data_IF_260816996251
#
_entry.id   IF_260816996251
#
_cell.length_a   1.000
_cell.length_b   1.000
_cell.length_c   1.000
_cell.angle_alpha   90.00
_cell.angle_beta   90.00
_cell.angle_gamma   90.00
#
_symmetry.space_group_name_H-M   'P 1'
#
loop_
_entity.id
_entity.type
_entity.pdbx_description
1 polymer ?
#
# COMPACT_ATOMS: atom_id res chain seq x y z
N UNK A 1 16.09 -29.29 -7.70
CA UNK A 1 15.69 -29.32 -6.15
C UNK A 1 16.57 -29.28 -5.23
N UNK A 2 17.66 -28.95 -5.16
CA UNK A 2 19.15 -28.88 -4.40
C UNK A 2 18.92 -27.21 -4.24
N UNK A 3 19.27 -26.62 -5.18
CA UNK A 3 19.65 -25.20 -5.63
C UNK A 3 18.44 -24.15 -4.74
N UNK A 4 17.05 -24.78 -4.26
CA UNK A 4 16.60 -23.83 -3.95
C UNK A 4 16.03 -24.34 -2.48
N UNK A 5 16.59 -24.81 -1.75
CA UNK A 5 16.93 -25.04 -0.24
C UNK A 5 17.74 -24.48 0.35
N UNK A 6 18.88 -24.23 -0.65
CA UNK A 6 20.05 -23.42 0.03
C UNK A 6 19.99 -21.97 -0.21
N UNK A 7 19.37 -21.13 -1.04
CA UNK A 7 18.97 -19.91 -1.68
C UNK A 7 17.94 -19.40 0.35
N UNK A 8 17.20 -20.57 0.45
CA UNK A 8 16.36 -20.19 1.81
C UNK A 8 17.29 -20.22 3.02
N UNK A 9 17.61 -21.08 2.83
CA UNK A 9 18.50 -21.65 4.18
C UNK A 9 19.91 -20.77 4.38
N UNK A 10 20.43 -19.56 3.20
CA UNK A 10 21.20 -18.84 3.26
C UNK A 10 20.71 -17.21 3.51
N UNK A 11 19.23 -16.84 3.59
CA UNK A 11 18.85 -15.76 3.99
C UNK A 11 19.32 -14.93 4.85
N UNK A 12 19.76 -14.42 5.26
CA UNK A 12 20.21 -13.16 6.38
C UNK A 12 19.29 -13.94 7.50
N UNK A 13 17.96 -13.50 7.32
CA UNK A 13 17.29 -13.82 9.03
C UNK A 13 16.88 -15.05 9.05
N UNK A 14 17.14 -15.77 8.21
CA UNK A 14 17.09 -17.27 8.28
C UNK A 14 18.36 -18.12 9.23
N UNK A 15 19.71 -17.76 8.55
CA UNK A 15 21.00 -17.94 8.92
C UNK A 15 20.70 -16.88 10.69
N UNK A 16 20.12 -16.00 10.87
CA UNK A 16 20.28 -15.27 12.19
C UNK A 16 19.40 -16.04 13.05
N UNK A 17 18.41 -16.64 12.85
CA UNK A 17 16.97 -17.15 13.26
C UNK A 17 17.64 -18.61 13.75
N UNK A 18 18.30 -19.44 13.03
CA UNK A 18 19.09 -20.55 13.17
C UNK A 18 19.94 -20.04 14.26
N UNK A 19 21.15 -19.46 14.12
CA UNK A 19 22.41 -19.02 14.50
C UNK A 19 22.03 -18.36 16.40
N UNK A 20 21.19 -17.55 16.03
CA UNK A 20 20.82 -16.73 17.11
C UNK A 20 19.87 -16.51 18.25
N UNK A 21 18.71 -16.95 17.49
CA UNK A 21 17.50 -16.94 18.07
C UNK A 21 16.77 -18.50 18.02
N UNK A 22 17.92 -19.76 18.26
CA UNK A 22 17.25 -21.25 17.90
C UNK A 22 15.95 -21.52 18.83
N UNK A 23 16.04 -20.67 19.43
CA UNK A 23 14.48 -21.55 20.59
C UNK A 23 13.56 -20.61 19.73
N UNK A 24 13.36 -19.47 19.18
CA UNK A 24 12.61 -19.38 17.96
C UNK A 24 12.26 -20.14 16.84
N UNK A 25 13.29 -20.19 16.39
CA UNK A 25 13.45 -21.36 15.27
C UNK A 25 13.07 -23.10 15.59
N UNK A 26 13.18 -23.14 16.75
CA UNK A 26 12.64 -24.63 16.82
C UNK A 26 10.89 -24.59 17.29
N UNK A 27 10.90 -23.44 17.71
CA UNK A 27 9.01 -23.32 17.83
C UNK A 27 9.05 -23.36 16.74
N UNK A 28 8.95 -22.97 15.35
CA UNK A 28 8.46 -22.93 14.28
C UNK A 28 7.99 -24.71 13.84
N UNK A 29 8.83 -25.58 14.12
CA UNK A 29 8.45 -26.18 13.73
C UNK A 29 8.32 -27.73 15.04
N UNK A 30 7.97 -27.15 16.05
CA UNK A 30 6.96 -27.75 17.31
C UNK A 30 5.65 -28.10 16.37
N UNK A 31 5.51 -29.30 16.34
CA UNK A 31 3.90 -30.10 16.39
C UNK A 31 3.30 -29.89 17.00
N UNK A 32 3.15 -28.82 18.29
CA UNK A 32 2.35 -28.71 19.13
C UNK A 32 2.00 -26.65 19.26
N UNK A 33 2.78 -26.24 17.73
CA UNK A 33 2.92 -24.69 18.09
C UNK A 33 2.37 -24.42 17.34
N UNK A 34 1.60 -23.22 17.16
CA UNK A 34 0.29 -23.13 16.36
C UNK A 34 0.63 -21.71 15.28
N UNK A 35 2.19 -21.55 14.94
CA UNK A 35 3.14 -20.80 13.93
C UNK A 35 3.07 -21.76 12.91
N UNK A 36 2.95 -21.20 12.04
CA UNK A 36 2.87 -22.10 10.49
C UNK A 36 3.30 -21.04 9.20
N UNK A 37 3.69 -19.98 9.97
CA UNK A 37 4.34 -18.68 8.49
C UNK A 37 5.62 -18.18 8.97
N UNK A 38 6.30 -18.06 8.51
CA UNK A 38 7.54 -17.26 8.37
C UNK A 38 7.66 -16.51 7.45
N UNK A 39 7.55 -15.08 7.49
CA UNK A 39 8.55 -13.69 6.49
C UNK A 39 9.72 -13.54 6.46
N UNK A 40 10.56 -14.02 5.21
CA UNK A 40 11.38 -13.95 5.09
C UNK A 40 12.10 -12.70 4.28
N UNK A 41 12.06 -11.52 5.20
CA UNK A 41 12.58 -10.24 3.71
C UNK A 41 13.56 -10.58 2.98
N UNK A 42 14.06 -9.81 1.67
CA UNK A 42 15.07 -10.26 0.75
C UNK A 42 16.33 -9.63 1.27
N UNK A 43 18.14 -10.25 1.01
CA UNK A 43 19.02 -10.20 1.94
C UNK A 43 19.36 -8.50 1.77
N UNK A 44 18.92 -8.15 0.43
CA UNK A 44 19.52 -6.87 0.04
C UNK A 44 19.09 -5.49 1.35
N UNK A 45 17.78 -5.46 1.73
CA UNK A 45 16.62 -5.20 2.36
C UNK A 45 17.35 -4.99 3.78
N UNK A 46 17.84 -5.99 4.03
CA UNK A 46 18.75 -6.32 5.37
C UNK A 46 20.04 -5.91 5.61
N UNK A 47 20.46 -4.93 4.63
CA UNK A 47 21.97 -4.44 5.05
C UNK A 47 21.71 -2.98 6.20
N UNK A 48 22.72 -3.49 7.15
CA UNK A 48 22.60 -2.66 8.28
C UNK A 48 21.31 -2.50 8.96
N UNK A 49 20.53 -3.33 8.52
CA UNK A 49 19.46 -3.49 10.02
C UNK A 49 20.07 -4.17 11.12
N UNK A 50 19.56 -3.68 12.21
CA UNK A 50 19.69 -4.67 13.28
C UNK A 50 18.77 -5.14 13.47
N UNK A 51 19.05 -6.94 13.08
CA UNK A 51 18.08 -8.01 13.63
C UNK A 51 18.18 -8.48 14.79
N UNK A 52 17.23 -7.67 14.88
CA UNK A 52 16.78 -7.71 17.01
C UNK A 52 16.17 -9.29 17.17
N UNK A 53 15.75 -9.68 18.23
CA UNK A 53 14.55 -10.63 18.82
C UNK A 53 13.49 -10.25 18.57
N UNK A 54 13.10 -8.99 18.89
CA UNK A 54 11.98 -8.16 17.99
C UNK A 54 11.57 -7.93 16.96
N UNK A 55 12.61 -7.64 15.87
CA UNK A 55 12.28 -8.20 14.59
C UNK A 55 11.95 -9.38 14.67
N UNK A 56 12.65 -9.87 14.54
CA UNK A 56 12.61 -11.89 14.60
C UNK A 56 11.32 -11.84 14.51
N UNK A 57 10.93 -11.47 15.80
CA UNK A 57 9.46 -12.46 16.23
C UNK A 57 8.40 -11.35 15.89
N UNK A 58 8.87 -9.92 14.93
CA UNK A 58 7.30 -9.57 14.01
C UNK A 58 7.19 -10.51 12.79
N UNK A 59 8.14 -11.36 12.61
CA UNK A 59 8.25 -12.19 11.32
C UNK A 59 7.25 -13.40 11.17
N UNK A 60 7.66 -13.65 12.68
CA UNK A 60 6.83 -14.93 12.65
C UNK A 60 5.10 -14.59 13.17
N UNK A 61 4.52 -15.58 12.27
CA UNK A 61 3.15 -15.55 12.55
C UNK A 61 2.49 -16.42 12.82
N UNK A 62 1.09 -16.59 13.09
CA UNK A 62 0.08 -17.30 13.42
C UNK A 62 -1.01 -16.79 12.61
N UNK A 63 -1.92 -18.16 11.71
CA UNK A 63 -3.34 -17.65 11.24
C UNK A 63 -4.10 -17.49 12.63
N UNK A 64 -5.07 -16.67 12.35
CA UNK A 64 -6.16 -15.93 13.01
C UNK A 64 -7.58 -16.76 12.70
N UNK A 65 -8.84 -16.87 12.97
CA UNK A 65 -9.95 -17.68 12.89
C UNK A 65 -10.29 -16.35 11.39
N UNK A 66 -9.72 -15.05 11.48
CA UNK A 66 -10.58 -14.20 10.38
C UNK A 66 -9.58 -14.49 9.01
N UNK A 67 -9.80 -15.20 7.83
CA UNK A 67 -9.01 -15.15 6.66
C UNK A 67 -8.53 -14.20 6.34
N UNK A 68 -6.99 -14.72 6.08
CA UNK A 68 -5.66 -13.78 5.50
C UNK A 68 -5.12 -12.90 6.32
N UNK A 69 -5.84 -12.97 7.83
CA UNK A 69 -4.95 -12.45 8.71
C UNK A 69 -4.70 -13.44 9.91
N UNK A 70 -3.45 -12.55 10.10
CA UNK A 70 -2.44 -13.25 10.60
C UNK A 70 -2.37 -12.28 12.52
N UNK A 71 -1.55 -13.04 13.36
CA UNK A 71 -0.30 -12.74 13.86
C UNK A 71 0.52 -12.64 14.86
N UNK A 72 1.85 -11.60 14.73
CA UNK A 72 2.50 -12.03 14.88
C UNK A 72 3.41 -12.68 16.62
N UNK A 73 4.64 -12.38 17.24
CA UNK A 73 4.59 -12.92 18.49
C UNK A 73 4.34 -11.95 19.53
N UNK A 74 4.52 -10.34 18.22
CA UNK A 74 4.23 -9.23 19.39
C UNK A 74 2.81 -8.98 19.35
N UNK A 75 2.14 -9.74 18.97
CA UNK A 75 0.61 -9.60 19.51
C UNK A 75 0.42 -8.43 17.91
N UNK A 76 0.65 -8.09 16.99
CA UNK A 76 0.30 -7.49 15.79
C UNK A 76 -0.51 -8.25 14.82
N UNK A 77 -1.25 -7.52 14.23
CA UNK A 77 -1.75 -8.10 12.78
C UNK A 77 -1.46 -7.76 11.60
N UNK A 78 -1.22 -8.94 11.20
CA UNK A 78 -0.95 -8.68 9.77
C UNK A 78 -1.75 -9.74 8.58
N UNK A 79 -2.05 -8.23 7.58
CA UNK A 79 -3.15 -9.12 6.69
C UNK A 79 -2.21 -9.64 5.28
N UNK A 80 -2.67 -10.94 5.08
CA UNK A 80 -1.61 -11.65 3.88
C UNK A 80 -2.98 -11.70 2.69
N UNK A 81 -2.54 -10.98 1.81
CA UNK A 81 -2.94 -11.41 -0.01
C UNK A 81 -2.49 -12.16 -0.44
N UNK A 82 -2.90 -12.98 -1.52
CA UNK A 82 -2.18 -13.86 -2.49
C UNK A 82 -0.75 -13.23 -3.11
N UNK A 83 -0.48 -11.64 -3.16
CA UNK A 83 0.57 -11.22 -3.82
C UNK A 83 1.46 -10.24 -2.28
N UNK A 84 0.70 -9.49 -1.38
CA UNK A 84 1.01 -8.62 -0.37
C UNK A 84 1.39 -9.22 1.29
N UNK A 85 2.13 -8.99 1.79
CA UNK A 85 1.74 -8.64 3.33
C UNK A 85 1.31 -7.24 3.68
N UNK A 86 0.77 -7.09 4.70
CA UNK A 86 0.26 -5.53 4.56
C UNK A 86 0.00 -5.50 6.75
N UNK A 87 0.64 -4.47 6.82
CA UNK A 87 0.98 -4.31 8.47
C UNK A 87 -1.09 -3.79 8.91
N UNK A 88 -1.22 -4.26 10.00
CA UNK A 88 -2.26 -4.10 10.47
C UNK A 88 -2.37 -3.21 11.80
N UNK A 89 -3.24 -3.61 12.44
CA UNK A 89 -3.08 -2.98 14.03
C UNK A 89 -2.39 -3.57 14.99
N UNK A 90 -1.63 -2.18 15.69
CA UNK A 90 -0.59 -2.86 16.42
C UNK A 90 0.74 -2.34 15.88
N UNK A 91 0.88 -2.67 14.60
CA UNK A 91 2.00 -1.63 14.28
C UNK A 91 1.89 -0.28 14.18
N UNK A 92 3.31 0.06 14.47
CA UNK A 92 3.40 1.90 14.22
C UNK A 92 3.08 2.50 12.78
N UNK A 93 3.92 1.73 11.91
CA UNK A 93 3.66 2.05 10.51
C UNK A 93 2.89 1.92 10.11
N UNK A 94 2.65 1.86 8.46
CA UNK A 94 2.05 1.08 7.52
C UNK A 94 2.92 0.42 6.72
N UNK A 95 2.84 -0.63 6.22
CA UNK A 95 3.97 -1.13 5.59
C UNK A 95 3.10 -1.77 5.07
N UNK A 96 3.61 -2.36 3.35
CA UNK A 96 2.73 -3.16 2.33
C UNK A 96 4.19 -3.70 1.59
N UNK A 97 4.75 -4.81 1.87
CA UNK A 97 5.70 -5.68 1.05
C UNK A 97 4.94 -6.76 -0.08
N UNK A 98 5.59 -6.66 -0.92
CA UNK A 98 5.14 -7.76 -2.00
C UNK A 98 5.83 -9.09 -1.84
N UNK A 99 4.92 -9.91 -1.71
CA UNK A 99 5.29 -11.50 -1.59
C UNK A 99 5.81 -11.55 -3.22
N UNK A 100 7.06 -12.05 -2.87
CA UNK A 100 8.17 -12.53 -4.20
C UNK A 100 8.30 -14.16 -4.33
N UNK A 101 8.03 -14.91 -3.15
CA UNK A 101 8.12 -16.53 -3.52
C UNK A 101 7.41 -17.16 -2.14
N UNK A 102 6.48 -18.08 -2.38
CA UNK A 102 6.38 -18.93 -1.18
C UNK A 102 7.07 -20.25 -1.72
N UNK A 103 7.47 -20.70 -0.47
CA UNK A 103 8.14 -21.84 -0.31
C UNK A 103 7.35 -22.54 0.62
N UNK A 104 8.09 -23.56 0.85
CA UNK A 104 7.91 -24.46 2.36
C UNK A 104 9.13 -25.21 2.77
N UNK A 105 9.51 -24.58 3.93
CA UNK A 105 10.69 -25.63 4.83
C UNK A 105 10.26 -26.91 5.72
N UNK A 106 11.14 -28.00 5.05
CA UNK A 106 10.80 -28.93 6.35
C UNK A 106 12.11 -28.77 7.35
N UNK A 107 11.81 -29.41 8.48
CA UNK A 107 12.89 -29.72 9.25
C UNK A 107 11.84 -31.08 10.18
N UNK A 108 12.63 -31.65 10.02
CA UNK A 108 12.47 -33.80 10.22
C UNK A 108 11.05 -33.58 9.23
N UNK A 109 9.57 -33.90 10.36
CA UNK A 109 8.60 -34.31 10.02
C UNK A 109 7.68 -32.53 9.65
N UNK A 110 8.10 -32.03 10.46
CA UNK A 110 7.25 -30.27 10.39
C UNK A 110 7.25 -29.61 9.27
N UNK A 111 6.74 -29.30 8.70
CA UNK A 111 6.38 -28.20 7.83
C UNK A 111 6.26 -26.96 8.17
N UNK A 112 7.02 -26.10 7.60
CA UNK A 112 6.67 -24.31 7.77
C UNK A 112 6.38 -23.63 6.24
N UNK A 113 5.61 -22.75 6.16
CA UNK A 113 5.50 -22.44 5.11
C UNK A 113 6.30 -21.06 5.34
N UNK A 114 6.89 -20.45 4.25
CA UNK A 114 7.33 -19.64 4.14
C UNK A 114 7.29 -18.81 3.31
N UNK A 115 6.98 -17.38 3.10
CA UNK A 115 6.97 -16.45 1.96
C UNK A 115 8.07 -15.61 1.84
N UNK A 116 8.94 -15.30 0.70
CA UNK A 116 9.87 -14.30 0.72
C UNK A 116 9.34 -13.13 0.45
N UNK A 117 9.78 -11.75 1.09
CA UNK A 117 9.05 -10.77 1.03
C UNK A 117 10.13 -9.70 0.41
N UNK A 118 9.67 -8.39 -0.20
CA UNK A 118 10.33 -7.41 -0.58
C UNK A 118 10.43 -6.26 0.45
N UNK A 119 10.33 -6.82 1.66
CA UNK A 119 10.17 -5.35 2.30
C UNK A 119 10.53 -6.38 3.92
N UNK A 120 10.65 -5.58 5.06
CA UNK A 120 10.41 -6.16 6.37
C UNK A 120 9.50 -5.06 7.21
N UNK A 121 8.82 -5.89 8.45
CA UNK A 121 7.61 -5.27 8.71
C UNK A 121 7.68 -3.88 9.94
N UNK A 122 9.08 -3.86 10.03
CA UNK A 122 9.74 -3.10 10.99
C UNK A 122 10.63 -2.07 10.84
N UNK A 123 10.17 -1.22 10.42
CA UNK A 123 11.19 0.60 9.59
C UNK A 123 11.10 1.35 10.96
N UNK A 124 12.18 1.95 10.98
CA UNK A 124 12.50 2.81 12.38
C UNK A 124 12.31 3.98 12.05
N UNK A 125 11.91 4.16 10.53
CA UNK A 125 11.99 5.25 10.12
C UNK A 125 10.86 4.88 8.17
N UNK A 126 10.74 5.73 8.00
CA UNK A 126 9.88 4.98 6.79
C UNK A 126 10.63 5.28 5.62
N UNK A 127 11.11 3.39 4.88
CA UNK A 127 12.25 3.68 4.23
C UNK A 127 12.23 4.14 2.82
N UNK A 128 12.75 4.11 2.21
CA UNK A 128 12.64 4.78 0.83
C UNK A 128 11.82 4.44 0.16
N UNK A 129 10.81 3.85 0.08
CA UNK A 129 9.81 3.29 -0.66
C UNK A 129 8.94 4.18 -0.28
N UNK A 130 8.81 5.26 0.91
CA UNK A 130 8.17 6.11 1.71
C UNK A 130 8.97 7.94 1.26
N UNK A 131 9.66 7.64 -0.24
CA UNK A 131 10.46 9.13 -0.87
C UNK A 131 9.59 9.93 -1.34
N UNK A 132 7.87 9.00 -1.84
CA UNK A 132 6.77 9.92 -1.19
C UNK A 132 6.24 10.13 -0.27
N UNK A 133 6.74 11.00 0.88
CA UNK A 133 5.94 11.38 1.74
C UNK A 133 4.76 11.99 0.96
N UNK A 134 3.77 11.41 0.61
CA UNK A 134 2.58 12.20 0.22
C UNK A 134 2.09 12.68 1.48
N UNK A 135 2.44 13.75 1.76
CA UNK A 135 2.06 14.67 2.68
C UNK A 135 0.27 14.29 2.29
N UNK A 136 -0.38 13.57 2.52
CA UNK A 136 -1.69 13.53 2.96
C UNK A 136 -2.55 14.55 3.33
N UNK A 137 -2.29 15.36 4.53
CA UNK A 137 -2.09 16.25 5.06
C UNK A 137 -2.11 18.04 4.35
N UNK A 138 -1.37 18.13 2.86
CA UNK A 138 -1.58 18.78 1.83
C UNK A 138 -1.60 18.24 0.47
N UNK A 139 -2.31 17.53 -0.30
CA UNK A 139 -2.15 16.94 -1.20
C UNK A 139 -2.32 18.03 -2.51
N UNK A 140 -2.56 19.09 -2.18
CA UNK A 140 -2.16 20.12 -3.45
C UNK A 140 -0.29 20.45 -3.75
N UNK A 141 0.24 20.58 -2.57
CA UNK A 141 1.77 20.75 -2.45
C UNK A 141 2.57 19.84 -3.68
N UNK A 142 1.56 18.44 -3.14
CA UNK A 142 2.50 17.20 -3.82
C UNK A 142 2.08 17.29 -5.56
N UNK A 143 0.92 17.26 -5.59
CA UNK A 143 0.53 17.73 -6.82
C UNK A 143 1.00 18.70 -7.69
N UNK A 144 1.13 19.68 -7.59
CA UNK A 144 1.86 21.23 -7.93
C UNK A 144 3.54 20.58 -8.01
N UNK A 145 3.91 20.12 -7.35
CA UNK A 145 5.48 19.78 -7.68
C UNK A 145 5.75 18.66 -9.00
N UNK A 146 4.33 17.68 -8.69
CA UNK A 146 4.52 16.77 -10.18
C UNK A 146 4.17 17.79 -11.00
N UNK A 147 3.42 18.69 -11.07
CA UNK A 147 2.93 19.57 -12.37
C UNK A 147 4.33 20.61 -12.80
N UNK A 148 5.27 20.83 -11.80
CA UNK A 148 6.25 21.56 -12.71
C UNK A 148 7.90 20.47 -12.65
N UNK A 149 7.66 19.27 -12.22
CA UNK A 149 8.47 18.51 -12.49
C UNK A 149 8.35 17.67 -13.74
N UNK A 150 6.69 17.29 -14.10
CA UNK A 150 6.90 16.67 -15.72
C UNK A 150 5.02 17.90 -16.16
N UNK A 151 5.74 18.72 -17.39
CA UNK A 151 4.73 18.98 -18.39
C UNK A 151 3.50 18.34 -18.84
N UNK A 152 4.05 17.02 -19.16
CA UNK A 152 2.89 16.28 -19.60
C UNK A 152 1.95 15.66 -18.47
N UNK A 153 2.34 15.43 -17.16
CA UNK A 153 1.70 15.46 -16.58
C UNK A 153 0.29 16.85 -16.20
N UNK A 154 1.17 17.83 -15.75
CA UNK A 154 0.13 19.06 -15.82
C UNK A 154 -0.41 19.50 -17.03
N UNK A 155 0.08 19.04 -17.99
CA UNK A 155 -1.08 19.41 -19.35
C UNK A 155 -2.56 18.43 -19.68
N UNK A 156 -1.85 17.49 -19.29
CA UNK A 156 -3.01 16.09 -19.07
C UNK A 156 -4.02 16.63 -17.80
N UNK A 157 -3.73 16.81 -16.61
CA UNK A 157 -4.63 16.77 -15.40
C UNK A 157 -5.08 17.76 -15.95
N UNK A 158 -4.77 19.36 -15.47
CA UNK A 158 -5.83 20.35 -16.42
C UNK A 158 -6.74 20.60 -16.84
N UNK A 159 -6.00 20.20 -18.08
CA UNK A 159 -6.91 19.91 -19.46
C UNK A 159 -7.69 19.37 -19.15
N UNK A 160 -8.18 18.25 -18.52
CA UNK A 160 -8.95 17.21 -17.75
C UNK A 160 -9.87 17.63 -16.60
N UNK A 161 -9.34 18.90 -16.03
CA UNK A 161 -10.13 19.35 -14.85
C UNK A 161 -10.74 20.63 -15.10
N UNK A 162 -10.41 21.39 -16.06
CA UNK A 162 -10.63 22.82 -16.99
C UNK A 162 -11.52 22.33 -18.31
N UNK A 163 -11.99 21.06 -18.55
CA UNK A 163 -12.90 20.69 -19.33
C UNK A 163 -13.93 19.89 -18.66
N UNK A 164 -13.64 19.50 -17.78
CA UNK A 164 -14.62 19.16 -16.43
C UNK A 164 -15.47 20.52 -15.97
N UNK A 165 -14.83 21.71 -15.65
CA UNK A 165 -15.53 22.44 -14.88
C UNK A 165 -16.13 23.51 -15.79
N UNK A 166 -15.89 23.42 -17.43
CA UNK A 166 -16.67 24.65 -18.59
C UNK A 166 -17.68 23.21 -19.15
N UNK A 167 -17.88 21.84 -18.99
CA UNK A 167 -18.55 21.03 -19.86
C UNK A 167 -19.20 20.09 -18.66
N UNK A 168 -18.89 19.98 -17.76
CA UNK A 168 -19.68 18.96 -17.16
C UNK A 168 -21.16 19.58 -16.39
N UNK A 169 -22.34 19.01 -16.68
CA UNK A 169 -23.43 19.23 -16.04
C UNK A 169 -23.87 17.89 -15.18
N UNK A 170 -23.76 18.28 -13.65
CA UNK A 170 -23.97 17.07 -12.84
C UNK A 170 -25.45 16.54 -13.24
N UNK A 171 -26.06 15.48 -13.40
CA UNK A 171 -26.98 15.36 -14.11
C UNK A 171 -27.29 14.00 -12.56
N UNK A 172 -28.28 14.32 -11.86
CA UNK A 172 -28.72 12.94 -10.97
C UNK A 172 -28.44 12.23 -11.22
N UNK A 173 -27.91 11.02 -10.55
CA UNK A 173 -27.85 9.43 -10.90
C UNK A 173 -26.71 9.24 -11.32
N UNK A 174 -25.79 9.72 -12.14
CA UNK A 174 -24.94 10.27 -13.07
C UNK A 174 -23.13 10.22 -12.24
N UNK A 175 -23.37 10.39 -10.89
CA UNK A 175 -22.10 10.57 -9.67
C UNK A 175 -21.17 9.71 -9.79
N UNK A 176 -21.44 8.46 -10.55
CA UNK A 176 -20.45 7.39 -10.56
C UNK A 176 -20.28 7.18 -11.64
N UNK A 177 -20.62 7.58 -13.12
CA UNK A 177 -19.86 7.87 -14.55
C UNK A 177 -19.08 8.81 -14.07
N UNK A 178 -19.42 9.83 -13.89
CA UNK A 178 -18.26 11.19 -13.08
C UNK A 178 -17.24 10.41 -12.47
N UNK A 179 -17.24 9.91 -11.40
CA UNK A 179 -16.04 9.60 -11.04
C UNK A 179 -15.15 8.36 -11.45
N UNK A 180 -15.97 7.27 -12.49
CA UNK A 180 -15.44 6.61 -13.52
C UNK A 180 -14.33 7.70 -14.34
N UNK A 181 -15.05 8.90 -15.02
CA UNK A 181 -14.58 9.61 -16.06
C UNK A 181 -13.52 10.43 -15.51
N UNK A 182 -13.50 10.91 -14.22
CA UNK A 182 -12.53 11.63 -13.18
C UNK A 182 -11.28 10.67 -13.13
N UNK A 183 -11.28 9.70 -12.91
CA UNK A 183 -10.80 8.13 -12.27
C UNK A 183 -9.93 7.93 -13.63
N UNK A 184 -10.02 7.83 -14.82
CA UNK A 184 -9.58 7.60 -16.19
C UNK A 184 -8.66 8.68 -16.14
N UNK A 185 -8.82 9.82 -15.67
CA UNK A 185 -8.36 11.20 -16.68
C UNK A 185 -7.47 11.29 -15.47
N UNK A 186 -7.31 10.89 -14.23
CA UNK A 186 -6.43 10.83 -13.19
C UNK A 186 -5.16 9.86 -13.48
N UNK A 187 -5.45 8.86 -13.68
CA UNK A 187 -5.01 7.77 -14.15
C UNK A 187 -3.77 8.13 -15.74
N UNK A 188 -4.51 8.41 -16.64
CA UNK A 188 -3.70 8.86 -17.58
C UNK A 188 -2.79 9.92 -17.34
N UNK A 189 -2.91 11.06 -16.39
CA UNK A 189 -2.15 12.07 -16.41
C UNK A 189 -0.88 11.37 -15.18
N UNK A 190 -0.99 10.67 -14.22
CA UNK A 190 -0.50 9.38 -13.61
C UNK A 190 0.79 8.54 -14.56
N UNK A 191 0.12 7.91 -15.35
CA UNK A 191 0.58 7.17 -16.82
C UNK A 191 1.59 8.17 -17.26
N UNK A 192 1.46 9.04 -17.75
CA UNK A 192 2.30 10.37 -18.42
C UNK A 192 3.64 10.77 -17.52
N UNK A 193 3.70 10.98 -16.25
CA UNK A 193 4.52 11.12 -15.30
C UNK A 193 5.46 10.28 -14.78
N UNK A 194 4.78 8.77 -14.89
CA UNK A 194 5.83 7.57 -14.92
C UNK A 194 6.54 6.56 -16.09
N UNK A 195 5.71 7.34 -17.25
CA UNK A 195 6.52 6.71 -18.11
C UNK A 195 8.00 6.62 -18.48
N UNK A 196 8.99 7.91 -18.01
CA UNK A 196 10.05 7.74 -18.09
C UNK A 196 10.76 7.89 -16.95
N UNK A 197 10.34 7.17 -15.74
CA UNK A 197 10.76 7.30 -14.25
C UNK A 197 11.02 5.42 -14.09
N UNK A 198 11.55 5.31 -12.65
CA UNK A 198 12.28 3.76 -13.21
C UNK A 198 10.92 3.14 -12.20
N UNK A 199 11.67 1.72 -12.63
CA UNK A 199 10.13 0.60 -12.57
C UNK A 199 9.80 1.24 -10.65
N UNK A 200 10.43 1.42 -9.96
CA UNK A 200 9.87 1.56 -8.57
C UNK A 200 9.04 2.63 -8.53
N UNK A 201 9.09 3.63 -8.96
CA UNK A 201 8.27 4.84 -9.28
C UNK A 201 6.91 4.39 -9.59
N UNK A 202 6.86 3.52 -10.78
CA UNK A 202 5.93 2.78 -11.04
C UNK A 202 5.06 2.12 -10.32
N UNK A 203 5.67 1.29 -9.20
CA UNK A 203 4.81 0.40 -8.25
C UNK A 203 4.20 1.48 -7.73
N UNK A 204 4.13 2.54 -7.59
CA UNK A 204 3.61 3.93 -6.42
C UNK A 204 2.40 4.46 -7.21
N UNK A 205 2.19 3.57 -8.55
CA UNK A 205 1.26 4.25 -9.07
C UNK A 205 -0.23 4.48 -8.65
N UNK A 206 -0.64 3.85 -7.77
CA UNK A 206 -2.18 3.65 -7.35
C UNK A 206 -2.18 4.68 -6.23
N UNK A 207 -0.75 4.99 -5.23
CA UNK A 207 -0.76 5.72 -4.23
C UNK A 207 -0.75 7.37 -4.92
N UNK A 208 -0.38 7.41 -6.17
CA UNK A 208 -0.17 8.60 -6.64
C UNK A 208 -1.66 9.30 -7.43
N UNK A 209 -2.46 8.17 -7.83
CA UNK A 209 -3.83 8.35 -8.46
C UNK A 209 -4.55 8.89 -7.27
N UNK A 210 -4.42 8.16 -5.88
CA UNK A 210 -5.09 8.59 -4.98
C UNK A 210 -5.16 9.80 -4.12
N UNK A 211 -3.34 10.42 -4.60
CA UNK A 211 -3.15 12.09 -3.95
C UNK A 211 -3.52 12.47 -5.17
N UNK A 212 -3.70 11.98 -6.69
CA UNK A 212 -3.95 12.97 -7.77
C UNK A 212 -5.83 13.18 -7.44
N UNK A 213 -6.45 12.47 -7.45
CA UNK A 213 -7.89 12.15 -6.96
C UNK A 213 -8.41 13.14 -5.99
N UNK A 214 -7.86 13.28 -4.94
CA UNK A 214 -8.26 14.04 -3.90
C UNK A 214 -7.82 15.45 -4.45
N UNK A 215 -6.58 16.18 -5.06
CA UNK A 215 -6.24 17.21 -5.33
C UNK A 215 -7.87 17.50 -6.30
N UNK A 216 -8.15 16.71 -7.28
CA UNK A 216 -8.90 17.19 -8.57
C UNK A 216 -10.07 17.18 -7.73
N UNK A 217 -10.37 16.39 -6.77
CA UNK A 217 -11.67 16.55 -6.11
C UNK A 217 -12.19 17.89 -5.62
N UNK A 218 -10.73 18.26 -4.96
CA UNK A 218 -10.82 19.60 -3.93
C UNK A 218 -10.94 20.84 -5.24
N UNK A 219 -10.07 20.42 -6.13
CA UNK A 219 -10.00 21.57 -7.01
C UNK A 219 -11.31 21.82 -7.77
N UNK A 220 -12.04 20.62 -7.76
CA UNK A 220 -13.66 20.89 -9.12
C UNK A 220 -14.62 21.13 -7.40
N UNK A 221 -14.56 21.34 -6.21
CA UNK A 221 -15.20 20.90 -5.40
C UNK A 221 -16.10 21.84 -5.25
N UNK A 222 -15.81 23.38 -5.12
CA UNK A 222 -16.77 24.09 -5.09
C UNK A 222 -17.29 24.55 -6.49
N UNK A 223 -16.87 23.90 -7.64
CA UNK A 223 -18.05 23.99 -8.76
C UNK A 223 -18.85 22.89 -8.53
N UNK A 224 -18.94 21.91 -8.13
CA UNK A 224 -19.48 20.59 -8.03
C UNK A 224 -20.80 20.30 -6.48
N UNK A 225 -20.22 20.94 -5.54
CA UNK A 225 -21.06 21.26 -4.23
C UNK A 225 -21.89 22.63 -4.97
N UNK A 226 -21.46 23.47 -5.49
CA UNK A 226 -22.58 24.39 -5.98
C UNK A 226 -23.57 24.12 -7.23
N UNK A 227 -23.12 22.54 -7.83
CA UNK A 227 -24.16 22.60 -9.20
C UNK A 227 -24.90 21.23 -8.46
N UNK A 228 -24.54 20.54 -7.55
CA UNK A 228 -25.45 19.28 -6.29
C UNK A 228 -26.12 20.13 -5.11
N UNK A 229 -25.70 21.58 -4.70
CA UNK A 229 -26.87 22.06 -3.97
C UNK A 229 -28.07 22.76 -4.87
N UNK A 230 -27.81 23.02 -6.07
CA UNK A 230 -28.99 23.80 -6.79
C UNK A 230 -29.76 22.57 -6.93
N UNK A 231 -28.73 21.33 -7.78
CA UNK A 231 -29.74 20.36 -8.66
C UNK A 231 -30.82 19.19 -7.57
N UNK A 232 -30.52 19.54 -6.43
CA UNK A 232 -31.42 18.29 -5.39
C UNK A 232 -31.55 19.33 -3.76
N UNK A 233 -31.60 20.64 -4.16
CA UNK A 233 -32.16 21.79 -3.81
C UNK A 233 -33.88 21.33 -3.82
N UNK A 234 -34.67 20.98 -2.69
CA UNK A 234 -36.04 21.20 -2.96
C UNK A 234 -37.15 22.17 -3.52
N UNK A 235 -37.80 22.15 -4.51
CA UNK A 235 -38.67 23.42 -5.03
C UNK A 235 -39.30 23.88 -3.60
N UNK A 236 -39.14 23.29 -2.33
CA UNK A 236 -40.02 23.55 -1.37
C UNK A 236 -39.34 24.71 -0.45
N UNK A 237 -37.50 25.04 -0.79
CA UNK A 237 -36.55 25.73 0.05
C UNK A 237 -36.27 27.20 -1.10
N UNK A 238 -37.46 27.26 -2.25
CA UNK A 238 -37.14 27.67 -3.07
C UNK A 238 -38.47 29.51 -2.86
N UNK A 239 -39.31 28.63 -1.57
CA UNK A 239 -40.49 29.57 -1.41
C UNK A 239 -40.38 30.14 -0.12
N UNK A 240 -39.46 29.80 0.54
CA UNK A 240 -39.15 30.00 2.10
C UNK A 240 -38.02 31.37 1.96
N UNK A 241 -37.23 31.78 1.24
CA UNK A 241 -36.60 33.06 0.58
C UNK A 241 -37.46 33.88 0.07
N UNK A 242 -38.72 33.62 -0.31
CA UNK A 242 -39.80 34.93 -0.40
C UNK A 242 -40.88 35.39 -0.11
N UNK A 243 -40.48 35.85 1.38
CA UNK A 243 -42.17 35.88 1.92
C UNK A 243 -41.31 37.11 3.06
#
# INVERSE_FOLDING_TARGET
MQDVYDEISANALMCVLQKSYNDLYKSLFDQYAQQRLLLLPVAHILVNVHISRDFVECHILRETEIPNHYVNLKGQVVEITDRKVITGFGFKNHISANIIRDDKVHDLDSGVKVCVIDDYLMHEEPSCKDIFILDLSDPGHVVESWCQDSSAFNGLLYSALDRIKQSFVMVPGYENEFCSILCSHVDRAVEAYLKDRDEELKSSKNGMCEVTLNFAFNYLNDHLMTHLRRTYQKPEDMLQVGL
#
